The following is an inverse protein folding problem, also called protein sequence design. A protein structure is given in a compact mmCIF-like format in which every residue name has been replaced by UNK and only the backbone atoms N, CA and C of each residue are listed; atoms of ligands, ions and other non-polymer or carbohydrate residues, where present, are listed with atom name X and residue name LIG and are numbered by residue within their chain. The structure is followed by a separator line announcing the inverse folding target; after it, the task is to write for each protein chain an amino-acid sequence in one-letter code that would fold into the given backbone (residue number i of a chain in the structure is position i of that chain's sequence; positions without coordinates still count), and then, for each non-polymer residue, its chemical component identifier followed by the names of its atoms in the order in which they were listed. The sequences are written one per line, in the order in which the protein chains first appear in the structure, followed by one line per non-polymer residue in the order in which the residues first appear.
data_IF_643454005743
#
_entry.id   IF_643454005743
#
_cell.length_a   1.000
_cell.length_b   1.000
_cell.length_c   1.000
_cell.angle_alpha   90.00
_cell.angle_beta   90.00
_cell.angle_gamma   90.00
#
_symmetry.space_group_name_H-M   'P 1'
#
loop_
_entity.id
_entity.type
_entity.pdbx_description
1 polymer ?
#
# COMPACT_ATOMS: atom_id res chain seq x y z
N UNK A 1 8.97 5.62 -16.33
CA UNK A 1 7.40 4.77 -17.10
C UNK A 1 6.33 5.13 -16.34
N UNK A 2 5.50 5.82 -16.85
CA UNK A 2 3.73 5.93 -16.57
C UNK A 2 3.26 4.60 -16.96
N UNK A 3 1.99 4.17 -16.46
CA UNK A 3 1.28 2.86 -17.28
C UNK A 3 0.69 3.94 -18.55
N UNK A 4 0.24 3.17 -19.47
CA UNK A 4 -0.63 3.29 -20.64
C UNK A 4 -2.05 3.70 -20.27
N UNK A 5 -2.48 3.29 -19.47
CA UNK A 5 -3.83 3.52 -19.27
C UNK A 5 -3.93 4.62 -18.05
N UNK A 6 -2.85 4.75 -17.43
CA UNK A 6 -2.85 6.17 -16.66
C UNK A 6 -2.60 7.32 -17.92
N UNK A 7 -1.76 7.18 -18.25
CA UNK A 7 -1.74 8.57 -19.39
C UNK A 7 -2.59 8.61 -20.43
N UNK A 8 -3.55 7.72 -20.32
CA UNK A 8 -4.93 7.91 -21.25
C UNK A 8 -6.42 9.15 -20.30
N UNK A 9 -6.01 8.28 -18.78
CA UNK A 9 -6.94 8.90 -17.54
C UNK A 9 -6.08 10.52 -17.49
N UNK A 10 -4.82 10.92 -17.25
CA UNK A 10 -3.82 11.74 -17.26
C UNK A 10 -4.59 13.17 -18.32
N UNK A 11 -4.19 12.17 -19.43
CA UNK A 11 -4.98 12.88 -20.31
C UNK A 11 -6.38 13.55 -20.54
N UNK A 12 -7.19 12.89 -20.46
CA UNK A 12 -8.82 13.09 -19.86
C UNK A 12 -9.00 14.39 -18.69
N UNK A 13 -8.45 14.24 -17.84
CA UNK A 13 -8.18 15.40 -16.52
C UNK A 13 -7.20 16.31 -16.66
N UNK A 14 -6.50 16.53 -17.69
CA UNK A 14 -5.86 17.48 -18.09
C UNK A 14 -4.16 17.73 -16.99
N UNK A 15 -3.95 16.79 -16.29
CA UNK A 15 -2.80 15.98 -14.92
C UNK A 15 -1.55 17.04 -15.99
N UNK A 16 -1.23 17.16 -16.69
CA UNK A 16 -0.28 16.70 -17.61
C UNK A 16 0.88 16.08 -17.40
N UNK A 17 2.29 16.73 -16.92
CA UNK A 17 3.71 15.28 -16.81
C UNK A 17 4.00 15.12 -15.70
N UNK A 18 4.00 13.76 -15.63
CA UNK A 18 4.29 12.93 -14.11
C UNK A 18 5.94 13.13 -14.05
N UNK A 19 5.73 13.95 -12.63
CA UNK A 19 6.73 14.21 -12.08
C UNK A 19 7.54 13.22 -11.26
N UNK A 20 6.62 12.47 -10.47
CA UNK A 20 7.57 11.73 -9.43
C UNK A 20 6.08 10.17 -8.99
N UNK A 21 6.54 9.47 -8.76
CA UNK A 21 5.72 7.74 -8.68
C UNK A 21 5.97 7.88 -6.83
N UNK A 22 4.80 7.38 -6.29
CA UNK A 22 4.97 6.94 -4.92
C UNK A 22 4.87 5.73 -4.92
N UNK A 23 5.82 4.55 -4.44
CA UNK A 23 5.48 3.55 -4.49
C UNK A 23 4.84 2.46 -3.10
N UNK A 24 4.03 1.75 -3.46
CA UNK A 24 3.66 1.09 -2.02
C UNK A 24 4.57 0.10 -1.86
N UNK A 25 4.26 -0.60 0.23
CA UNK A 25 5.36 -1.37 0.02
C UNK A 25 4.45 -2.62 0.15
N UNK A 26 4.73 -3.99 0.32
CA UNK A 26 4.43 -5.58 0.64
C UNK A 26 3.33 -5.08 2.01
N UNK A 27 2.14 -5.83 2.18
CA UNK A 27 1.62 -5.48 2.85
C UNK A 27 1.76 -6.05 4.19
N UNK A 28 2.15 -6.12 5.41
CA UNK A 28 2.68 -6.46 6.12
C UNK A 28 1.92 -8.00 7.11
N UNK A 29 0.58 -7.62 6.90
CA UNK A 29 -0.47 -8.37 6.93
C UNK A 29 -0.27 -9.35 6.05
N UNK A 30 -0.43 -9.60 4.86
CA UNK A 30 -0.26 -10.19 4.15
C UNK A 30 0.56 -11.16 4.06
N UNK A 31 2.16 -10.45 4.52
CA UNK A 31 3.11 -11.46 4.87
C UNK A 31 2.90 -12.09 6.09
N UNK A 32 2.20 -11.51 7.31
CA UNK A 32 2.38 -13.19 7.91
C UNK A 32 1.69 -13.97 7.38
N UNK A 33 0.42 -13.24 6.95
CA UNK A 33 0.02 -14.58 7.06
C UNK A 33 0.77 -16.11 5.73
N UNK A 34 1.21 -15.22 4.99
CA UNK A 34 1.77 -15.98 3.90
C UNK A 34 3.15 -16.98 4.43
N UNK A 35 3.75 -16.38 5.67
CA UNK A 35 4.88 -17.17 6.34
C UNK A 35 4.77 -17.68 7.61
N UNK A 36 3.38 -17.59 8.33
CA UNK A 36 3.17 -17.91 9.34
C UNK A 36 2.50 -19.94 9.12
N UNK A 37 2.10 -20.21 8.03
CA UNK A 37 2.12 -21.84 7.97
C UNK A 37 3.41 -22.57 7.72
N UNK A 38 4.04 -21.83 7.61
CA UNK A 38 5.79 -22.12 7.40
C UNK A 38 6.46 -22.49 8.69
N UNK A 39 6.26 -21.41 9.56
CA UNK A 39 6.85 -21.05 11.20
C UNK A 39 5.89 -22.26 11.45
N UNK A 40 4.42 -22.48 11.66
CA UNK A 40 4.01 -23.33 12.31
C UNK A 40 4.30 -24.74 11.72
N UNK A 41 5.10 -25.15 10.59
CA UNK A 41 5.15 -26.72 10.37
C UNK A 41 6.49 -26.96 10.93
N UNK A 42 7.05 -25.73 10.98
CA UNK A 42 8.90 -25.80 11.57
C UNK A 42 8.27 -26.04 12.98
N UNK A 43 7.78 -25.44 13.77
CA UNK A 43 7.48 -25.75 14.97
C UNK A 43 6.89 -27.06 14.82
N UNK A 44 5.88 -27.76 14.25
CA UNK A 44 5.36 -29.15 14.85
C UNK A 44 6.52 -29.90 14.23
N UNK A 45 6.80 -29.96 13.55
CA UNK A 45 8.39 -30.58 12.86
C UNK A 45 9.52 -30.82 14.14
N UNK A 46 9.93 -29.83 14.59
CA UNK A 46 11.04 -29.59 15.35
C UNK A 46 11.09 -30.42 16.64
N UNK A 47 9.29 -29.14 17.31
CA UNK A 47 8.97 -29.76 18.67
C UNK A 47 7.84 -30.83 18.88
N UNK A 48 7.24 -31.42 18.31
CA UNK A 48 6.14 -32.31 18.34
C UNK A 48 6.93 -33.67 17.81
N UNK A 49 7.68 -33.46 16.73
CA UNK A 49 8.16 -34.27 16.11
C UNK A 49 7.43 -35.36 15.10
N UNK A 50 6.25 -34.62 14.74
CA UNK A 50 5.06 -35.03 13.77
C UNK A 50 5.74 -34.40 12.33
N UNK A 51 6.78 -35.11 11.68
CA UNK A 51 7.34 -34.62 10.32
C UNK A 51 6.07 -34.95 8.99
N UNK A 52 5.04 -35.24 9.76
CA UNK A 52 4.19 -35.70 8.25
C UNK A 52 2.90 -34.30 8.31
N UNK A 53 2.95 -34.30 9.35
CA UNK A 53 1.59 -32.77 9.50
C UNK A 53 2.52 -31.80 9.35
N UNK A 54 3.91 -31.52 9.41
CA UNK A 54 4.88 -30.45 9.20
C UNK A 54 4.87 -30.37 7.49
N UNK A 55 5.43 -31.54 7.10
CA UNK A 55 5.08 -31.88 5.25
C UNK A 55 3.60 -31.84 4.68
N UNK A 56 2.53 -31.82 5.35
CA UNK A 56 1.86 -31.32 4.38
C UNK A 56 1.15 -30.01 4.56
N UNK A 57 1.10 -29.78 6.14
CA UNK A 57 1.31 -28.25 6.13
C UNK A 57 2.38 -27.36 4.46
N UNK A 58 3.76 -27.69 4.72
CA UNK A 58 4.35 -26.50 3.38
C UNK A 58 4.04 -26.77 2.50
N UNK A 59 3.01 -28.27 2.12
CA UNK A 59 3.00 -28.70 0.62
C UNK A 59 1.58 -28.40 0.29
N UNK A 60 0.77 -28.27 1.16
CA UNK A 60 -1.01 -28.42 0.84
C UNK A 60 -1.39 -26.64 1.34
N UNK A 61 -0.92 -25.93 2.17
CA UNK A 61 -1.18 -25.00 2.91
C UNK A 61 -0.77 -23.85 2.00
N UNK A 62 0.81 -24.06 2.69
CA UNK A 62 1.45 -22.40 3.07
C UNK A 62 1.41 -22.27 1.19
N UNK A 63 2.13 -23.55 -0.11
CA UNK A 63 2.01 -22.83 -1.40
C UNK A 63 0.86 -22.11 -1.96
N UNK A 64 -0.40 -22.02 -1.56
CA UNK A 64 -1.23 -21.73 -2.17
C UNK A 64 -1.68 -20.27 -1.62
N UNK A 65 -1.28 -20.65 0.09
CA UNK A 65 -1.46 -18.72 0.07
C UNK A 65 -0.02 -18.01 -0.18
N UNK A 66 1.26 -18.59 -0.62
CA UNK A 66 2.26 -18.01 -0.73
C UNK A 66 1.94 -17.41 -2.29
N UNK A 67 1.71 -18.70 -2.69
CA UNK A 67 1.54 -17.80 -4.09
C UNK A 67 0.41 -16.38 -4.03
N UNK A 68 -0.77 -16.60 -3.54
CA UNK A 68 -1.83 -15.41 -3.55
C UNK A 68 -1.24 -14.49 -2.88
N UNK A 69 -0.47 -14.42 -1.89
CA UNK A 69 0.13 -13.61 -1.38
C UNK A 69 1.25 -13.03 -2.42
N UNK A 70 1.88 -13.61 -3.25
CA UNK A 70 2.99 -13.20 -4.38
C UNK A 70 2.26 -12.30 -5.26
N UNK A 71 0.98 -12.82 -6.09
CA UNK A 71 -0.06 -12.05 -6.46
C UNK A 71 -0.25 -10.98 -6.33
N UNK A 72 -0.92 -10.56 -5.28
CA UNK A 72 -1.36 -9.71 -4.19
C UNK A 72 -0.94 -8.50 -4.11
N UNK A 73 0.98 -8.65 -3.51
CA UNK A 73 2.10 -8.03 -3.70
C UNK A 73 2.05 -7.27 -4.85
N UNK A 74 2.48 -8.30 -6.09
CA UNK A 74 2.56 -7.73 -7.31
C UNK A 74 1.85 -6.61 -7.59
N UNK A 75 0.59 -6.89 -7.44
CA UNK A 75 -0.64 -5.77 -8.13
C UNK A 75 -0.76 -4.70 -7.03
N UNK A 76 -0.10 -4.77 -5.85
CA UNK A 76 0.25 -3.64 -5.15
C UNK A 76 1.35 -2.88 -4.98
N UNK A 77 2.97 -3.44 -5.35
CA UNK A 77 3.68 -2.80 -5.97
C UNK A 77 3.66 -2.20 -7.23
N UNK A 78 3.13 -2.95 -8.29
CA UNK A 78 3.13 -2.40 -9.54
C UNK A 78 2.03 -0.81 -9.26
N UNK A 79 0.82 -1.34 -8.62
CA UNK A 79 0.63 0.19 -8.36
C UNK A 79 1.42 1.31 -7.74
N UNK A 80 0.50 2.67 -7.09
CA UNK A 80 1.57 3.46 -6.32
C UNK A 80 0.82 4.82 -7.03
N UNK A 81 0.81 5.81 -6.05
CA UNK A 81 0.83 7.26 -6.35
C UNK A 81 1.49 7.88 -7.48
N UNK A 82 1.28 8.85 -8.56
CA UNK A 82 1.52 9.29 -9.80
C UNK A 82 1.00 10.37 -9.16
N UNK A 83 2.16 11.35 -8.95
CA UNK A 83 2.01 13.13 -9.01
C UNK A 83 2.28 13.78 -10.11
N UNK A 84 1.54 14.41 -10.67
CA UNK A 84 1.26 15.03 -12.02
C UNK A 84 1.51 16.77 -11.75
N UNK A 85 1.90 17.32 -12.49
CA UNK A 85 1.85 19.11 -12.51
C UNK A 85 0.78 19.25 -12.21
N UNK A 86 -0.53 18.58 -12.64
CA UNK A 86 -1.76 19.63 -12.38
C UNK A 86 -2.77 18.76 -11.48
N UNK A 87 -2.38 17.67 -11.15
CA UNK A 87 -2.67 16.76 -9.62
C UNK A 87 -2.26 15.43 -9.45
N UNK A 88 -2.55 14.17 -8.83
CA UNK A 88 -2.24 13.22 -8.39
C UNK A 88 -3.17 12.50 -9.22
N UNK A 89 -2.91 10.96 -8.83
CA UNK A 89 -3.73 9.94 -9.42
C UNK A 89 -3.23 8.35 -8.48
N UNK A 90 -3.95 7.73 -7.95
CA UNK A 90 -4.06 6.61 -7.40
C UNK A 90 -4.62 5.57 -7.81
N UNK A 91 -3.67 4.38 -8.39
CA UNK A 91 -2.88 3.59 -9.19
C UNK A 91 -2.96 2.11 -7.92
N UNK A 92 -3.78 1.21 -8.45
CA UNK A 92 -3.73 0.11 -7.71
C UNK A 92 -3.84 -1.01 -8.67
N UNK A 93 -2.77 -1.76 -9.41
CA UNK A 93 -2.59 -2.73 -10.68
C UNK A 93 -2.88 -2.25 -11.75
N UNK A 94 -3.63 -2.58 -12.56
CA UNK A 94 -3.89 -1.92 -13.62
C UNK A 94 -5.31 -1.15 -13.14
N UNK A 95 -5.89 -0.66 -12.36
CA UNK A 95 -7.01 0.12 -12.41
C UNK A 95 -6.72 1.61 -11.46
N UNK A 96 -7.01 2.77 -11.95
CA UNK A 96 -7.16 4.31 -11.56
C UNK A 96 -7.70 4.05 -10.30
N UNK A 97 -7.80 3.97 -9.27
CA UNK A 97 -8.65 4.22 -8.02
C UNK A 97 -9.06 5.21 -7.67
N UNK A 98 -8.47 6.74 -8.22
CA UNK A 98 -8.74 7.85 -7.71
C UNK A 98 -7.63 9.45 -8.73
N UNK A 99 -8.09 9.91 -9.08
CA UNK A 99 -7.55 11.30 -9.81
C UNK A 99 -8.40 12.44 -9.33
N UNK A 100 -7.00 13.34 -9.32
CA UNK A 100 -7.32 14.38 -8.19
C UNK A 100 -6.58 16.25 -8.69
N UNK A 101 -7.22 16.68 -9.09
CA UNK A 101 -6.15 17.82 -9.83
C UNK A 101 -6.02 18.62 -8.39
N UNK A 102 -4.69 19.48 -8.34
CA UNK A 102 -4.53 20.45 -7.23
C UNK A 102 -5.96 21.32 -6.89
N UNK A 103 -6.51 21.75 -7.51
CA UNK A 103 -8.07 23.28 -7.45
C UNK A 103 -8.92 22.07 -6.53
N UNK A 104 -9.03 20.86 -6.74
CA UNK A 104 -9.79 19.98 -5.84
C UNK A 104 -9.62 19.89 -4.49
N UNK A 105 -8.09 20.20 -4.06
CA UNK A 105 -7.67 19.66 -2.79
C UNK A 105 -7.85 21.19 -2.05
N UNK A 106 -8.90 21.00 -0.48
CA UNK A 106 -8.78 22.08 0.27
C UNK A 106 -7.62 21.72 1.12
N UNK A 107 -7.35 20.82 1.57
CA UNK A 107 -5.89 20.61 2.75
C UNK A 107 -5.41 19.05 2.80
N UNK A 108 -4.09 18.90 3.07
CA UNK A 108 -3.35 17.77 3.68
C UNK A 108 -3.19 17.62 4.89
N UNK A 109 -3.43 16.37 5.45
CA UNK A 109 -3.08 16.20 7.07
C UNK A 109 -1.98 15.43 7.32
N UNK A 110 -1.13 15.45 7.67
CA UNK A 110 -0.11 14.06 7.91
C UNK A 110 -0.72 13.55 9.19
N UNK A 111 -1.08 12.68 9.72
CA UNK A 111 -1.24 12.34 10.94
C UNK A 111 -0.79 10.63 11.27
N UNK A 112 0.08 11.25 12.10
CA UNK A 112 1.11 9.33 12.76
C UNK A 112 -0.26 8.95 14.13
N UNK A 113 -0.47 7.68 14.15
CA UNK A 113 -1.41 7.37 15.19
C UNK A 113 -0.45 6.00 15.63
N UNK A 114 0.01 5.94 17.08
CA UNK A 114 0.64 5.11 17.60
C UNK A 114 -0.67 4.15 18.37
N UNK A 115 -0.18 3.31 18.45
CA UNK A 115 -1.15 2.06 19.05
C UNK A 115 0.07 1.26 20.49
N UNK A 116 -1.02 1.84 21.52
CA UNK A 116 0.25 1.74 22.75
C UNK A 116 -0.02 0.60 23.87
N UNK A 117 0.65 -0.75 24.24
CA UNK A 117 -0.25 -1.51 25.04
C UNK A 117 0.85 -1.07 26.77
N UNK A 118 0.14 -0.65 27.56
CA UNK A 118 0.95 -0.03 28.34
C UNK A 118 1.75 1.38 27.75
N UNK A 119 3.21 1.07 28.33
CA UNK A 119 4.41 2.61 28.22
C UNK A 119 4.54 1.88 26.56
N UNK A 120 4.73 0.81 26.12
CA UNK A 120 5.43 0.09 25.49
C UNK A 120 4.41 0.17 23.68
N UNK A 121 5.28 1.24 22.63
CA UNK A 121 4.31 1.32 21.49
C UNK A 121 4.49 -0.14 20.93
N UNK A 122 3.49 -0.70 20.88
CA UNK A 122 2.97 -2.03 19.78
C UNK A 122 3.27 -1.68 17.98
N UNK A 123 2.55 -0.39 18.02
CA UNK A 123 1.95 -0.62 16.32
C UNK A 123 2.48 0.95 16.29
N UNK A 124 3.11 1.58 14.78
CA UNK A 124 2.76 3.37 14.35
C UNK A 124 2.18 3.19 13.18
N UNK A 125 0.98 3.57 12.97
CA UNK A 125 0.28 3.95 11.40
C UNK A 125 0.24 5.07 11.11
N UNK A 126 1.35 5.33 9.84
CA UNK A 126 0.89 6.78 9.14
C UNK A 126 -0.53 7.19 8.46
N UNK A 127 -1.04 8.20 8.39
CA UNK A 127 -1.96 8.15 7.18
C UNK A 127 -1.81 9.84 7.02
N UNK A 128 -2.24 9.72 5.81
CA UNK A 128 -2.11 11.31 5.12
C UNK A 128 -3.33 11.07 4.17
N UNK A 129 -3.99 11.94 4.80
CA UNK A 129 -5.54 12.32 4.70
C UNK A 129 -5.28 13.60 3.88
N UNK A 130 -6.34 13.35 2.64
CA UNK A 130 -6.20 14.46 1.75
C UNK A 130 -7.90 15.07 1.80
N UNK A 131 -8.66 16.41 2.16
CA UNK A 131 -9.62 17.03 2.33
C UNK A 131 -10.13 17.36 0.73
N UNK A 132 -10.86 17.19 0.07
CA UNK A 132 -11.30 17.49 -0.91
C UNK A 132 -12.36 18.71 -1.04
N UNK A 133 -13.01 19.60 -1.53
CA UNK A 133 -13.38 20.96 -1.38
C UNK A 133 -14.87 20.42 -1.76
N UNK A 134 -15.16 19.43 -2.23
CA UNK A 134 -16.51 18.59 -1.76
C UNK A 134 -16.70 17.99 -0.73
N UNK A 135 -15.39 18.41 0.38
CA UNK A 135 -15.65 17.38 1.50
C UNK A 135 -15.27 16.00 1.74
N UNK A 136 -14.83 15.34 0.57
CA UNK A 136 -14.38 13.73 0.46
C UNK A 136 -13.07 13.79 0.61
N UNK A 137 -12.87 12.68 2.09
CA UNK A 137 -12.00 12.74 2.51
C UNK A 137 -11.03 11.05 1.39
N UNK A 138 -9.89 11.72 0.94
CA UNK A 138 -8.88 10.42 0.23
C UNK A 138 -7.98 9.91 1.25
N UNK A 139 -7.89 8.70 1.97
CA UNK A 139 -6.82 8.20 3.20
C UNK A 139 -5.65 7.65 2.58
N UNK A 140 -4.87 7.89 2.45
CA UNK A 140 -3.50 7.78 1.94
C UNK A 140 -2.76 6.51 3.29
N UNK A 141 -2.30 5.68 3.10
CA UNK A 141 -1.97 5.01 4.60
C UNK A 141 -0.28 4.78 4.70
N UNK A 142 -0.06 4.01 5.55
CA UNK A 142 1.29 4.27 5.94
C UNK A 142 1.88 2.92 5.12
N UNK A 143 1.58 2.66 3.76
CA UNK A 143 2.04 1.63 2.73
C UNK A 143 2.71 2.19 1.79
N UNK A 144 2.78 3.66 1.48
CA UNK A 144 3.46 4.29 0.75
C UNK A 144 5.04 4.81 1.68
N UNK A 145 5.92 3.98 0.73
CA UNK A 145 7.44 4.60 0.97
C UNK A 145 7.24 5.97 1.16
N UNK A 146 7.64 6.25 1.49
CA UNK A 146 8.06 8.09 2.17
C UNK A 146 6.87 8.84 2.52
N UNK A 147 5.71 8.20 2.77
CA UNK A 147 4.57 9.01 3.18
C UNK A 147 4.44 10.65 3.80
N UNK A 148 5.56 10.52 4.81
CA UNK A 148 5.62 11.78 4.77
C UNK A 148 6.48 12.99 3.77
N UNK A 149 7.29 12.48 2.60
CA UNK A 149 7.53 13.33 1.61
C UNK A 149 7.05 13.36 0.77
N UNK A 150 5.32 12.40 0.74
CA UNK A 150 4.22 12.66 -0.31
C UNK A 150 3.74 13.67 0.24
N UNK A 151 3.11 13.89 1.56
CA UNK A 151 2.59 14.41 2.20
C UNK A 151 3.28 16.24 1.74
N UNK A 152 4.36 15.95 2.15
CA UNK A 152 4.96 17.42 2.04
C UNK A 152 4.61 18.10 1.05
N UNK A 153 5.65 17.16 -0.45
CA UNK A 153 4.95 17.48 -1.60
C UNK A 153 3.48 17.89 -2.11
N UNK A 154 2.75 16.93 -1.64
CA UNK A 154 1.37 17.09 -1.99
C UNK A 154 0.86 18.50 -1.05
N UNK A 155 1.27 19.09 -0.23
CA UNK A 155 0.62 20.06 0.42
C UNK A 155 1.42 21.24 -0.08
N UNK A 156 3.10 21.01 -0.95
CA UNK A 156 3.63 22.34 -1.58
C UNK A 156 3.18 22.92 -3.14
N UNK A 157 2.33 21.55 -3.23
CA UNK A 157 1.28 22.05 -4.61
C UNK A 157 -0.07 22.58 -4.92
N UNK A 158 -0.34 22.92 -3.35
CA UNK A 158 -2.09 23.58 -2.81
C UNK A 158 -1.63 24.93 -2.94
#
# INVERSE_FOLDING_TARGET
MTPTHLEAKAAEHGLGDCLTRYRRRPGAVGTFFAFAPLAGALALGVREGDMTGALAIVLFLWPPLFLWWCISTRKRLDGGLYVFTGGFADVHGRKVQCVVTWPMIRSVKYRTRSLWAGLIPVASTARCVVELRNFQKIELDGSYRKLRQLAEDLHGHI
#
